data_IF_074165672916
#
_entry.id   IF_074165672916
#
_cell.length_a   1.000
_cell.length_b   1.000
_cell.length_c   1.000
_cell.angle_alpha   90.00
_cell.angle_beta   90.00
_cell.angle_gamma   90.00
#
_symmetry.space_group_name_H-M   'P 1'
#
loop_
_entity.id
_entity.type
_entity.pdbx_description
1 polymer ?
#
# COMPACT_ATOMS: atom_id res chain seq x y z
N UNK A 1 -3.66 -22.39 -19.27
CA UNK A 1 -3.05 -20.58 -18.26
C UNK A 1 -4.01 -20.34 -17.58
N UNK A 2 -3.62 -20.47 -16.03
CA UNK A 2 -3.85 -20.02 -15.06
C UNK A 2 -4.73 -18.72 -15.00
N UNK A 3 -5.98 -18.21 -14.40
CA UNK A 3 -6.49 -17.32 -14.50
C UNK A 3 -5.99 -16.30 -13.38
N UNK A 4 -5.44 -14.80 -14.14
CA UNK A 4 -4.92 -13.88 -13.49
C UNK A 4 -5.53 -13.16 -12.83
N UNK A 5 -6.77 -13.11 -12.21
CA UNK A 5 -7.70 -12.56 -11.34
C UNK A 5 -8.21 -13.19 -9.99
N UNK A 6 -7.79 -14.61 -9.81
CA UNK A 6 -7.97 -14.65 -8.51
C UNK A 6 -7.73 -13.95 -7.22
N UNK A 7 -8.46 -13.89 -6.83
CA UNK A 7 -8.68 -12.64 -5.52
C UNK A 7 -8.24 -13.94 -4.49
N UNK A 8 -7.53 -13.40 -3.36
CA UNK A 8 -6.81 -14.23 -2.12
C UNK A 8 -7.45 -13.80 -1.00
N UNK A 9 -7.98 -14.95 -0.39
CA UNK A 9 -8.10 -13.97 1.05
C UNK A 9 -7.03 -13.46 1.54
N UNK A 10 -7.18 -12.39 2.26
CA UNK A 10 -6.38 -11.36 2.91
C UNK A 10 -6.77 -11.08 4.28
N UNK A 11 -6.18 -10.61 5.06
CA UNK A 11 -6.55 -9.59 6.29
C UNK A 11 -5.44 -8.29 6.09
N UNK A 12 -5.19 -7.37 7.19
CA UNK A 12 -4.69 -6.33 7.48
C UNK A 12 -4.24 -5.80 5.98
N UNK A 13 -4.73 -5.82 4.94
CA UNK A 13 -4.94 -4.73 3.67
C UNK A 13 -5.22 -3.63 4.04
N UNK A 14 -4.75 -2.46 3.21
CA UNK A 14 -5.53 -1.25 2.84
C UNK A 14 -6.52 -1.20 1.50
N UNK A 15 -7.85 -0.46 1.94
CA UNK A 15 -8.60 -0.20 0.57
C UNK A 15 -8.45 1.46 0.48
N UNK A 16 -8.80 2.09 -0.77
CA UNK A 16 -8.60 3.29 -0.91
C UNK A 16 -9.53 3.51 -1.78
N UNK A 17 -10.51 4.43 -2.19
CA UNK A 17 -11.24 4.86 -3.51
C UNK A 17 -10.42 6.01 -4.56
N UNK A 18 -10.28 6.44 -5.33
CA UNK A 18 -9.65 7.24 -6.48
C UNK A 18 -11.22 7.05 -7.66
N UNK A 19 -11.55 8.39 -8.11
CA UNK A 19 -12.96 8.02 -8.90
C UNK A 19 -13.75 6.94 -8.29
N UNK A 20 -14.15 6.21 -9.57
CA UNK A 20 -15.14 4.72 -9.24
C UNK A 20 -14.07 4.13 -8.98
N UNK A 21 -12.50 4.00 -8.75
CA UNK A 21 -12.16 2.89 -8.23
C UNK A 21 -12.03 2.59 -7.03
N UNK A 22 -12.08 1.56 -6.04
CA UNK A 22 -11.46 1.17 -5.11
C UNK A 22 -10.39 0.38 -5.59
N UNK A 23 -9.04 0.43 -4.65
CA UNK A 23 -7.87 0.23 -4.91
C UNK A 23 -7.60 -1.20 -3.70
N UNK A 24 -6.82 -1.95 -3.99
CA UNK A 24 -6.33 -3.02 -3.04
C UNK A 24 -5.14 -3.31 -2.95
N UNK A 25 -4.41 -3.14 -2.02
CA UNK A 25 -3.15 -3.61 -1.79
C UNK A 25 -2.86 -4.26 -1.01
N UNK A 26 -1.52 -5.35 -1.00
CA UNK A 26 -0.98 -6.47 0.03
C UNK A 26 -2.14 -6.64 1.02
N UNK A 27 -1.89 -7.09 2.14
CA UNK A 27 -1.65 -7.49 3.35
C UNK A 27 -1.32 -9.12 3.60
N UNK A 28 -1.99 -9.70 4.49
CA UNK A 28 -1.25 -10.79 5.09
C UNK A 28 -2.34 -11.77 4.15
N UNK A 29 -1.08 -12.40 3.60
CA UNK A 29 -2.15 -13.26 2.62
C UNK A 29 -1.58 -14.65 2.13
N UNK A 30 -1.95 -16.32 1.91
CA UNK A 30 -1.00 -17.25 1.53
C UNK A 30 -0.17 -16.92 0.52
N UNK A 31 0.67 -17.70 1.11
CA UNK A 31 2.08 -17.93 0.13
C UNK A 31 2.64 -16.39 0.68
N UNK A 32 2.64 -15.39 0.94
CA UNK A 32 3.39 -14.18 1.07
C UNK A 32 4.25 -14.68 2.28
N UNK A 33 5.87 -14.51 2.27
CA UNK A 33 7.24 -14.87 2.76
C UNK A 33 6.56 -13.89 4.15
N UNK A 34 7.29 -15.02 5.48
CA UNK A 34 7.49 -13.99 6.72
C UNK A 34 9.01 -13.65 6.97
N UNK A 35 9.66 -12.99 5.70
CA UNK A 35 11.07 -12.15 5.97
C UNK A 35 10.90 -10.93 5.19
N UNK A 36 12.06 -10.10 6.03
CA UNK A 36 12.31 -8.97 5.84
C UNK A 36 11.77 -8.56 3.86
N UNK A 37 12.94 -8.81 3.64
CA UNK A 37 12.62 -8.48 1.75
C UNK A 37 12.87 -9.92 1.41
N UNK A 38 11.89 -10.50 0.23
CA UNK A 38 12.56 -11.40 -1.13
C UNK A 38 12.49 -11.68 -2.70
N UNK A 39 12.80 -11.97 -3.52
CA UNK A 39 12.43 -11.76 -4.35
C UNK A 39 10.96 -12.28 -5.01
N UNK A 40 10.58 -13.29 -3.98
CA UNK A 40 9.11 -13.92 -4.32
C UNK A 40 8.14 -12.83 -3.81
N UNK A 41 8.84 -12.09 -2.51
CA UNK A 41 7.55 -11.11 -1.94
C UNK A 41 7.24 -10.02 -2.61
N UNK A 42 8.21 -9.53 -3.41
CA UNK A 42 8.37 -8.39 -4.07
C UNK A 42 7.31 -8.68 -5.52
N UNK A 43 7.82 -10.07 -5.71
CA UNK A 43 6.73 -10.65 -6.79
C UNK A 43 5.29 -10.64 -6.48
N UNK A 44 4.91 -11.31 -5.31
CA UNK A 44 3.13 -11.11 -4.92
C UNK A 44 2.85 -10.21 -4.57
N UNK A 45 3.97 -8.59 -3.97
CA UNK A 45 3.36 -7.31 -4.25
C UNK A 45 3.45 -6.25 -5.07
N UNK A 46 4.18 -7.01 -6.13
CA UNK A 46 4.03 -6.25 -7.29
C UNK A 46 2.42 -5.93 -8.25
N UNK A 47 1.62 -6.22 -7.77
CA UNK A 47 0.08 -5.95 -8.36
C UNK A 47 -0.74 -5.43 -7.33
N UNK A 48 -1.76 -4.40 -7.81
CA UNK A 48 -2.67 -3.78 -7.43
C UNK A 48 -4.19 -4.32 -8.07
N UNK A 49 -5.19 -4.52 -6.89
CA UNK A 49 -6.24 -4.97 -7.27
C UNK A 49 -6.77 -3.83 -7.27
N UNK A 50 -8.01 -3.79 -8.48
CA UNK A 50 -9.17 -2.65 -8.27
C UNK A 50 -10.38 -3.26 -8.45
N UNK A 51 -11.66 -2.81 -8.03
CA UNK A 51 -13.09 -2.79 -8.12
C UNK A 51 -14.28 -1.67 -8.20
N UNK A 52 -14.30 -1.83 -9.21
CA UNK A 52 -14.86 -0.89 -10.06
C UNK A 52 -16.74 -0.88 -9.82
N UNK A 53 -17.06 -0.35 -9.08
CA UNK A 53 -18.82 -0.77 -8.40
C UNK A 53 -19.59 -0.43 -9.34
N UNK A 54 -19.39 0.45 -10.34
CA UNK A 54 -20.63 0.95 -11.72
C UNK A 54 -20.51 -0.45 -12.61
N UNK A 55 -19.52 -1.03 -13.01
CA UNK A 55 -19.52 -2.66 -13.42
C UNK A 55 -19.37 -3.90 -12.37
N UNK A 56 -19.37 -3.84 -11.35
CA UNK A 56 -18.83 -4.57 -10.22
C UNK A 56 -17.92 -5.58 -10.61
N UNK A 57 -16.67 -5.06 -11.19
CA UNK A 57 -15.99 -6.02 -11.85
C UNK A 57 -14.76 -5.70 -11.13
N UNK A 58 -14.05 -7.16 -10.79
CA UNK A 58 -12.36 -6.71 -9.96
C UNK A 58 -11.35 -6.76 -11.10
N UNK A 59 -10.22 -6.40 -10.97
CA UNK A 59 -8.90 -6.25 -12.29
C UNK A 59 -7.90 -6.21 -11.10
N UNK A 60 -7.01 -6.88 -11.37
CA UNK A 60 -5.73 -7.38 -11.17
C UNK A 60 -4.54 -6.62 -12.05
N UNK A 61 -3.92 -5.73 -11.90
CA UNK A 61 -2.87 -4.84 -12.39
C UNK A 61 -1.41 -5.58 -12.00
N UNK A 62 -0.60 -5.35 -12.79
CA UNK A 62 0.91 -5.52 -12.46
C UNK A 62 1.61 -3.75 -11.87
N UNK A 63 2.02 -3.59 -10.93
CA UNK A 63 2.58 -2.35 -11.30
C UNK A 63 4.25 -3.00 -11.29
N UNK A 64 4.81 -1.56 -11.38
CA UNK A 64 6.62 -0.77 -11.62
C UNK A 64 6.78 -0.48 -10.44
N UNK A 65 8.04 -0.03 -10.56
CA UNK A 65 9.36 0.57 -9.69
C UNK A 65 8.92 -0.70 -8.10
N UNK A 66 9.62 0.23 -6.90
CA UNK A 66 9.29 -0.16 -5.59
C UNK A 66 8.16 -0.37 -4.89
N UNK A 67 7.61 -1.38 -4.65
CA UNK A 67 6.20 -1.42 -3.57
C UNK A 67 7.11 -1.02 -1.90
N UNK A 68 6.61 -0.61 -1.33
CA UNK A 68 6.53 -0.53 0.35
C UNK A 68 7.10 -1.89 0.88
N UNK A 69 8.25 -2.31 1.88
CA UNK A 69 8.15 -3.32 2.56
C UNK A 69 7.34 -3.54 3.55
N UNK A 70 6.52 -2.36 4.18
CA UNK A 70 5.23 -2.57 5.31
C UNK A 70 4.57 -2.62 4.58
N UNK A 71 4.19 -4.19 4.00
CA UNK A 71 2.72 -4.88 3.37
C UNK A 71 1.76 -5.31 4.01
N UNK A 72 2.18 -5.07 5.41
CA UNK A 72 0.41 -5.54 6.33
C UNK A 72 0.45 -4.13 6.70
N UNK A 73 -0.85 -4.07 7.39
CA UNK A 73 -1.00 -2.69 8.61
C UNK A 73 -0.55 -1.38 8.08
N UNK A 74 0.16 -1.00 6.95
CA UNK A 74 0.37 0.50 6.76
C UNK A 74 -0.99 1.42 6.75
N UNK A 75 -0.74 2.67 6.90
CA UNK A 75 -1.82 3.54 6.68
C UNK A 75 -1.80 3.97 5.33
N UNK A 76 -3.00 4.08 4.65
CA UNK A 76 -3.19 4.50 3.08
C UNK A 76 -4.19 5.66 3.05
N UNK A 77 -3.86 6.54 2.20
CA UNK A 77 -4.69 7.46 1.69
C UNK A 77 -4.98 7.85 0.28
N UNK A 78 -5.53 8.98 -0.13
CA UNK A 78 -5.22 9.05 -1.88
C UNK A 78 -5.80 10.80 -1.98
N UNK A 79 -4.99 11.09 -2.67
CA UNK A 79 -4.87 12.95 -3.41
C UNK A 79 -4.88 12.63 -4.56
N UNK A 80 -5.68 12.54 -5.24
CA UNK A 80 -6.23 13.16 -6.94
C UNK A 80 -5.70 11.84 -6.86
N UNK A 81 -4.96 11.37 -8.10
CA UNK A 81 -4.57 9.92 -9.07
C UNK A 81 -3.44 9.42 -7.91
N UNK A 82 -3.18 10.20 -6.94
CA UNK A 82 -1.97 8.95 -6.31
C UNK A 82 -2.26 8.31 -4.69
N UNK A 83 -2.09 7.23 -4.55
CA UNK A 83 -1.87 6.35 -3.68
C UNK A 83 -0.95 6.85 -2.76
N UNK A 84 -1.07 7.24 -1.03
CA UNK A 84 -0.23 7.48 -0.41
C UNK A 84 -0.13 6.59 0.74
N UNK A 85 1.24 6.02 0.66
CA UNK A 85 1.45 4.61 1.96
C UNK A 85 2.49 5.27 2.90
N UNK A 86 1.91 4.66 4.17
CA UNK A 86 2.95 4.81 5.10
C UNK A 86 3.40 3.49 6.30
N UNK A 87 4.04 3.63 6.73
CA UNK A 87 5.10 2.92 7.16
C UNK A 87 4.17 1.21 7.14
N UNK A 88 3.78 0.49 8.20
CA UNK A 88 3.64 -1.12 8.30
C UNK A 88 3.99 -2.04 8.59
N UNK A 89 3.81 -3.21 8.78
CA UNK A 89 4.72 -4.48 9.03
C UNK A 89 5.18 -5.34 7.86
N UNK A 90 7.01 -5.44 8.01
CA UNK A 90 6.73 -6.41 6.67
C UNK A 90 6.30 -7.77 7.07
N UNK A 91 6.25 -8.22 8.33
CA UNK A 91 5.97 -9.44 8.15
C UNK A 91 6.75 -10.75 8.89
N UNK A 92 8.54 -9.74 8.82
CA UNK A 92 9.15 -10.82 9.76
C UNK A 92 9.39 -10.06 10.47
N UNK A 93 9.01 -10.67 12.15
CA UNK A 93 8.90 -10.45 13.46
C UNK A 93 8.45 -9.22 13.71
N UNK A 94 9.67 -8.31 14.53
CA UNK A 94 8.84 -7.10 14.91
C UNK A 94 9.26 -5.99 13.91
N UNK A 95 9.32 -6.38 12.65
CA UNK A 95 9.81 -5.30 11.97
C UNK A 95 9.13 -4.22 11.13
N UNK A 96 8.51 -3.04 11.72
CA UNK A 96 7.91 -1.96 11.55
C UNK A 96 9.18 -1.02 10.72
N UNK A 97 8.14 0.19 9.92
CA UNK A 97 8.74 0.71 8.60
C UNK A 97 7.72 2.14 9.18
N UNK A 98 8.57 3.52 8.17
CA UNK A 98 8.15 4.87 8.24
C UNK A 98 8.36 5.24 7.34
N UNK A 99 9.09 4.70 6.16
CA UNK A 99 8.57 5.04 5.14
C UNK A 99 7.55 5.56 4.11
N UNK A 100 7.17 6.66 3.40
CA UNK A 100 6.56 7.07 2.67
C UNK A 100 6.44 6.66 1.36
N UNK A 101 5.45 5.85 0.78
CA UNK A 101 5.85 5.58 -0.82
C UNK A 101 4.30 5.67 -1.46
N UNK A 102 4.60 6.28 -2.65
CA UNK A 102 3.44 6.59 -3.38
C UNK A 102 3.25 5.79 -4.58
N UNK A 103 1.85 5.64 -5.11
CA UNK A 103 1.48 4.54 -6.62
C UNK A 103 0.53 5.48 -7.13
N UNK A 104 1.05 6.08 -7.76
CA UNK A 104 0.03 6.84 -9.28
C UNK A 104 -0.86 5.47 -9.78
N UNK A 105 -2.25 5.98 -9.97
CA UNK A 105 -3.02 5.20 -10.03
C UNK A 105 -3.26 5.08 -11.55
N UNK A 106 -2.55 6.04 -12.65
CA UNK A 106 -2.89 5.75 -14.15
C UNK A 106 -1.76 4.71 -14.90
N UNK A 107 -0.44 5.09 -14.40
CA UNK A 107 0.61 4.27 -14.68
C UNK A 107 0.99 3.35 -14.05
N UNK A 108 0.78 3.30 -12.77
CA UNK A 108 0.73 1.90 -12.08
C UNK A 108 1.99 1.83 -11.56
N UNK A 109 2.80 3.10 -11.35
CA UNK A 109 3.97 2.78 -10.81
C UNK A 109 4.16 3.66 -9.50
N UNK A 110 5.01 2.58 -8.72
CA UNK A 110 5.64 3.26 -7.48
C UNK A 110 6.65 3.90 -7.59
N UNK A 111 6.64 4.88 -6.46
CA UNK A 111 8.05 6.02 -5.93
C UNK A 111 7.92 5.80 -4.59
N UNK A 112 9.45 5.65 -4.28
CA UNK A 112 9.80 6.00 -2.82
C UNK A 112 9.49 7.74 -2.38
N UNK A 113 9.11 8.03 -1.57
CA UNK A 113 9.36 9.21 -1.07
C UNK A 113 10.36 9.45 -0.45
N UNK A 114 10.22 8.79 1.04
CA UNK A 114 11.03 8.71 2.02
C UNK A 114 11.19 7.21 2.74
N UNK A 115 12.81 7.15 2.62
CA UNK A 115 12.66 5.74 2.99
C UNK A 115 12.97 5.39 4.13
N UNK A 116 12.65 4.19 4.68
CA UNK A 116 12.81 3.49 6.08
C UNK A 116 13.72 4.26 6.91
N UNK A 117 14.03 4.94 7.97
CA UNK A 117 14.92 5.74 8.72
C UNK A 117 14.51 5.71 10.06
N UNK A 118 15.54 5.05 10.81
CA UNK A 118 15.63 4.72 12.38
C UNK A 118 15.96 6.64 13.01
N UNK A 119 16.61 7.14 12.43
CA UNK A 119 17.11 8.89 12.99
C UNK A 119 16.05 9.89 13.41
N UNK A 120 14.84 9.45 12.13
CA UNK A 120 14.27 10.41 11.95
C UNK A 120 13.09 10.24 13.33
N UNK A 121 12.29 11.26 13.78
CA UNK A 121 11.63 11.58 15.27
C UNK A 121 10.26 11.07 14.68
N UNK A 122 10.01 10.38 13.45
CA UNK A 122 8.53 10.07 13.28
C UNK A 122 8.78 8.46 13.43
N UNK A 123 8.33 8.05 14.53
CA UNK A 123 8.00 6.57 15.00
C UNK A 123 7.65 5.66 13.61
N UNK A 124 8.50 4.09 13.52
CA UNK A 124 7.87 2.94 12.82
C UNK A 124 6.93 2.72 13.50
N UNK A 125 5.82 2.11 12.60
CA UNK A 125 4.58 1.88 13.20
C UNK A 125 3.75 1.15 11.98
N UNK A 126 2.49 0.56 12.62
CA UNK A 126 1.45 -0.07 11.71
C UNK A 126 -0.12 0.15 12.08
N UNK A 127 -0.64 -0.48 12.10
CA UNK A 127 -2.26 0.16 12.75
C UNK A 127 -3.10 0.76 12.76
N UNK A 128 -2.14 1.73 12.23
CA UNK A 128 -2.86 3.28 12.24
C UNK A 128 -3.61 3.79 11.41
N UNK A 129 -4.59 5.10 11.17
CA UNK A 129 -5.18 5.38 10.10
C UNK A 129 -4.29 6.90 9.45
N UNK A 130 -4.71 7.01 8.43
CA UNK A 130 -4.38 7.89 7.46
C UNK A 130 -5.65 9.06 6.88
N UNK A 131 -5.71 10.26 6.93
CA UNK A 131 -6.13 11.11 6.15
C UNK A 131 -5.40 11.87 5.59
N UNK A 132 -6.05 12.65 4.58
CA UNK A 132 -5.74 13.77 3.79
C UNK A 132 -6.50 15.02 3.59
N UNK A 133 -6.17 16.22 3.79
CA UNK A 133 -6.73 17.21 3.68
C UNK A 133 -6.34 18.47 3.00
N UNK A 134 -6.63 19.72 2.50
CA UNK A 134 -5.75 20.53 2.28
C UNK A 134 -6.17 21.80 3.14
N UNK A 135 -4.85 22.41 2.97
CA UNK A 135 -5.29 23.86 3.83
C UNK A 135 -4.25 24.48 3.22
N UNK A 136 -4.97 25.79 2.72
CA UNK A 136 -3.74 27.29 1.91
C UNK A 136 -3.43 26.39 0.60
N UNK A 137 -4.10 25.75 -0.13
CA UNK A 137 -3.49 25.19 -1.23
C UNK A 137 -2.41 23.65 -1.40
N UNK A 138 -2.25 23.73 -0.21
CA UNK A 138 -1.36 22.47 0.22
C UNK A 138 -1.88 21.25 0.83
N UNK A 139 -1.65 20.00 0.44
CA UNK A 139 -1.97 18.67 0.85
C UNK A 139 -1.21 18.29 1.60
N UNK A 140 -1.95 17.60 3.15
CA UNK A 140 -1.64 17.38 4.03
C UNK A 140 -1.72 16.15 4.52
N UNK A 141 -0.68 14.84 4.66
CA UNK A 141 -1.19 13.46 5.25
C UNK A 141 -1.20 13.71 6.95
N UNK A 142 -2.27 13.37 7.37
CA UNK A 142 -2.63 13.17 8.81
C UNK A 142 -2.73 11.57 9.31
N UNK A 143 -1.79 11.20 10.05
CA UNK A 143 -1.37 10.09 10.81
C UNK A 143 -1.82 9.82 12.13
N UNK A 144 -3.08 8.89 12.47
CA UNK A 144 -3.30 8.76 13.79
C UNK A 144 -3.43 7.37 14.19
N UNK A 145 -2.51 7.40 15.46
CA UNK A 145 -2.72 6.08 16.07
C UNK A 145 -1.01 5.31 15.25
N UNK A 146 -1.82 3.77 16.00
CA UNK A 146 -0.56 2.92 15.39
C UNK A 146 0.39 2.71 16.80
#
# INVERSE_FOLDING_TARGET
MASTNQLRERAVHRTVSVGDSLYVWAGHQVGLPEVHDSEEKRRITSNIQHFTPSTGQWITRDTTGTPPLGVRACCCTAINDQLYYFGGRCGHNDCYHNSITQLDTVSLQWRELEPTDVTRSVMRRGYGGMISFEHDGIHHLLMIGG
#
